data_IF_898485112119
#
_entry.id   IF_898485112119
#
_cell.length_a   1.000
_cell.length_b   1.000
_cell.length_c   1.000
_cell.angle_alpha   90.00
_cell.angle_beta   90.00
_cell.angle_gamma   90.00
#
_symmetry.space_group_name_H-M   'P 1'
#
loop_
_entity.id
_entity.type
_entity.pdbx_description
1 polymer ?
#
# COMPACT_ATOMS: atom_id res chain seq x y z
N UNK A 1 25.15 -6.12 -9.29
CA UNK A 1 24.45 -7.23 -8.73
C UNK A 1 23.45 -6.45 -8.29
N UNK A 2 21.67 -6.69 -8.52
CA UNK A 2 20.33 -6.42 -8.56
C UNK A 2 20.54 -5.97 -7.03
N UNK A 3 20.41 -5.24 -6.57
CA UNK A 3 19.90 -4.88 -4.68
C UNK A 3 18.50 -5.51 -4.43
N UNK A 4 18.04 -6.90 -3.64
CA UNK A 4 16.80 -7.38 -3.59
C UNK A 4 16.04 -6.13 -2.83
N UNK A 5 14.64 -6.37 -2.90
CA UNK A 5 13.64 -5.44 -2.51
C UNK A 5 13.36 -5.71 -1.08
N UNK A 6 12.82 -5.00 -0.08
CA UNK A 6 12.16 -5.29 1.14
C UNK A 6 11.78 -6.86 1.03
N UNK A 7 10.97 -7.21 0.08
CA UNK A 7 9.95 -8.09 -0.18
C UNK A 7 10.59 -8.83 -0.35
N UNK A 8 12.00 -9.48 -1.28
CA UNK A 8 12.50 -10.11 -1.29
C UNK A 8 13.76 -10.21 -0.15
N UNK A 9 13.73 -9.71 0.33
CA UNK A 9 14.58 -9.61 1.76
C UNK A 9 13.65 -10.35 3.01
N UNK A 10 12.59 -10.02 2.64
CA UNK A 10 11.15 -10.67 3.73
C UNK A 10 11.17 -12.03 3.34
N UNK A 11 11.09 -12.24 2.22
CA UNK A 11 10.64 -13.37 1.80
C UNK A 11 11.44 -14.72 1.46
N UNK A 12 13.13 -14.48 1.30
CA UNK A 12 14.11 -14.89 1.38
C UNK A 12 13.73 -15.94 -0.01
N UNK A 13 14.15 -17.32 0.69
CA UNK A 13 13.68 -18.22 -0.20
C UNK A 13 12.42 -18.66 -0.98
N UNK A 14 11.79 -18.00 0.00
CA UNK A 14 10.37 -18.23 -0.71
C UNK A 14 9.99 -17.36 -1.43
N UNK A 15 10.54 -16.03 -2.23
CA UNK A 15 10.82 -15.07 -3.39
C UNK A 15 10.31 -15.80 -4.69
N UNK A 16 11.30 -16.71 -4.63
CA UNK A 16 11.12 -17.46 -6.14
C UNK A 16 9.72 -18.63 -6.22
N UNK A 17 9.06 -18.34 -5.47
CA UNK A 17 7.61 -19.05 -5.25
C UNK A 17 6.68 -18.27 -5.72
N UNK A 18 6.99 -17.14 -5.73
CA UNK A 18 5.89 -16.39 -6.11
C UNK A 18 5.47 -16.00 -7.71
N UNK A 19 4.75 -15.65 -8.28
CA UNK A 19 3.97 -15.29 -9.64
C UNK A 19 4.76 -14.50 -10.42
N UNK A 20 5.19 -14.32 -11.44
CA UNK A 20 6.30 -13.69 -11.97
C UNK A 20 5.07 -12.09 -12.07
N UNK A 21 4.28 -11.63 -12.04
CA UNK A 21 3.43 -10.56 -11.78
C UNK A 21 3.70 -9.59 -10.30
N UNK A 22 3.76 -11.03 -9.43
CA UNK A 22 3.54 -10.50 -8.11
C UNK A 22 5.52 -9.83 -7.44
N UNK A 23 6.04 -11.21 -8.08
CA UNK A 23 7.81 -10.60 -8.17
C UNK A 23 8.00 -8.86 -9.11
N UNK A 24 7.46 -8.94 -10.17
CA UNK A 24 7.60 -7.41 -10.73
C UNK A 24 6.87 -6.26 -9.83
N UNK A 25 5.65 -6.50 -9.15
CA UNK A 25 5.19 -5.70 -8.32
C UNK A 25 6.00 -5.59 -7.35
N UNK A 26 7.02 -6.08 -7.18
CA UNK A 26 7.87 -5.92 -5.75
C UNK A 26 9.16 -5.55 -5.77
N UNK A 27 9.66 -5.44 -7.35
CA UNK A 27 10.44 -4.65 -7.48
C UNK A 27 11.16 -3.67 -6.70
N UNK A 28 12.78 -3.47 -6.83
CA UNK A 28 12.87 -2.67 -6.15
C UNK A 28 13.01 -1.06 -6.74
N UNK A 29 12.31 -0.97 -8.27
CA UNK A 29 12.09 -0.04 -8.88
C UNK A 29 10.93 0.89 -8.36
N UNK A 30 11.01 2.33 -8.63
CA UNK A 30 9.98 3.25 -8.76
C UNK A 30 9.69 2.65 -10.15
N UNK A 31 8.11 2.33 -9.26
CA UNK A 31 6.46 2.25 -10.49
C UNK A 31 5.78 3.19 -9.84
N UNK A 32 4.64 2.89 -10.76
CA UNK A 32 3.25 3.49 -10.58
C UNK A 32 2.44 2.27 -11.21
N UNK A 33 1.56 1.92 -10.69
CA UNK A 33 0.66 1.39 -10.83
C UNK A 33 -1.03 2.04 -10.97
N UNK A 34 -1.28 2.01 -12.10
CA UNK A 34 -2.86 2.76 -12.48
C UNK A 34 -3.90 1.44 -12.68
N UNK A 35 -4.89 1.54 -12.30
CA UNK A 35 -6.15 0.69 -11.89
C UNK A 35 -7.40 0.66 -11.45
N UNK A 36 -7.79 0.33 -10.94
CA UNK A 36 -9.52 0.69 -10.31
C UNK A 36 -9.71 -0.38 -9.17
N UNK A 37 -10.05 0.28 -7.88
CA UNK A 37 -10.12 -0.08 -6.97
C UNK A 37 -12.13 -0.24 -6.34
N UNK A 38 -12.57 -1.42 -5.62
CA UNK A 38 -13.81 -1.17 -5.32
C UNK A 38 -13.52 -1.74 -3.63
N UNK A 39 -14.24 -0.75 -2.56
CA UNK A 39 -14.41 -0.80 -1.89
C UNK A 39 -15.36 -0.95 -0.98
N UNK A 40 -15.76 -2.13 -0.63
CA UNK A 40 -17.10 -2.56 -0.37
C UNK A 40 -17.25 -3.00 1.65
N UNK A 41 -17.96 -2.41 2.09
CA UNK A 41 -18.41 -3.02 3.42
C UNK A 41 -19.82 -2.88 3.72
N UNK A 42 -20.58 -3.48 5.03
CA UNK A 42 -22.11 -3.29 4.69
C UNK A 42 -21.41 -1.87 6.15
N UNK A 43 -22.92 -1.37 5.43
CA UNK A 43 -23.49 0.13 6.10
C UNK A 43 -22.74 0.60 7.55
N UNK A 44 -23.67 -0.41 8.29
CA UNK A 44 -23.38 -0.83 9.48
C UNK A 44 -22.13 -0.03 10.06
N UNK A 45 -21.01 -0.64 9.52
CA UNK A 45 -19.72 -0.58 10.00
C UNK A 45 -18.76 0.79 9.74
N UNK A 46 -19.57 1.88 8.89
CA UNK A 46 -19.66 3.11 8.83
C UNK A 46 -18.77 4.00 9.91
N UNK A 47 -19.65 3.92 11.14
CA UNK A 47 -19.55 4.40 12.52
C UNK A 47 -17.81 4.00 13.10
N UNK A 48 -17.84 2.80 12.60
CA UNK A 48 -15.98 2.41 13.33
C UNK A 48 -15.17 2.80 12.27
N UNK A 49 -15.53 2.31 11.21
CA UNK A 49 -14.41 2.94 9.88
C UNK A 49 -14.06 4.63 10.11
N UNK A 50 -15.28 5.71 10.31
CA UNK A 50 -15.20 6.77 10.59
C UNK A 50 -14.30 7.23 11.65
N UNK A 51 -14.32 6.07 13.14
CA UNK A 51 -13.65 6.51 14.50
C UNK A 51 -12.04 6.05 13.96
N UNK A 52 -11.70 5.03 13.18
CA UNK A 52 -11.18 4.81 12.70
C UNK A 52 -9.73 5.58 12.16
N UNK A 53 -10.85 5.72 10.97
CA UNK A 53 -10.19 7.23 10.10
C UNK A 53 -9.22 8.23 10.86
N UNK A 54 -10.38 8.92 11.83
CA UNK A 54 -10.13 9.77 12.64
C UNK A 54 -8.72 9.75 13.32
N UNK A 55 -8.37 8.45 13.85
CA UNK A 55 -7.20 7.94 14.29
C UNK A 55 -6.11 7.79 13.35
N UNK A 56 -6.30 7.65 11.86
CA UNK A 56 -5.77 8.06 10.81
C UNK A 56 -5.20 6.91 9.97
N UNK A 57 -6.32 6.01 10.95
CA UNK A 57 -6.34 4.38 9.82
C UNK A 57 -7.37 4.07 8.88
N UNK A 58 -6.93 3.78 7.72
CA UNK A 58 -8.05 3.08 7.25
C UNK A 58 -8.64 4.36 6.12
N UNK A 59 -9.20 3.65 4.82
CA UNK A 59 -10.12 4.27 4.26
C UNK A 59 -12.08 4.08 5.12
N UNK A 60 -12.18 4.95 4.95
CA UNK A 60 -14.04 5.23 5.80
C UNK A 60 -14.84 5.26 4.44
N UNK A 61 -14.52 5.17 3.17
CA UNK A 61 -15.17 5.05 2.02
C UNK A 61 -15.86 3.93 1.12
N UNK A 62 -17.08 3.61 0.69
CA UNK A 62 -17.20 2.96 -0.40
C UNK A 62 -17.09 3.56 -1.66
N UNK A 63 -17.08 2.50 -2.69
CA UNK A 63 -17.08 3.01 -3.51
C UNK A 63 -17.17 1.77 -4.73
N UNK A 64 -17.78 1.89 -6.37
CA UNK A 64 -17.14 0.56 -6.94
C UNK A 64 -16.43 1.29 -8.36
N UNK A 65 -15.48 0.42 -8.93
CA UNK A 65 -14.38 0.22 -9.76
C UNK A 65 -13.74 2.07 -10.04
N UNK A 66 -13.30 2.79 -8.68
CA UNK A 66 -12.58 3.98 -8.17
C UNK A 66 -11.40 3.95 -8.95
N UNK A 67 -11.25 4.78 -9.61
CA UNK A 67 -9.79 5.36 -10.21
C UNK A 67 -9.13 5.27 -9.09
N UNK A 68 -7.70 4.70 -9.17
CA UNK A 68 -6.48 4.24 -8.29
C UNK A 68 -5.31 4.49 -8.80
N UNK A 69 -4.61 5.32 -8.34
CA UNK A 69 -3.22 5.45 -8.64
C UNK A 69 -2.30 4.72 -7.39
N UNK A 70 -0.97 3.68 -7.43
CA UNK A 70 -0.53 3.44 -6.48
C UNK A 70 1.57 3.80 -6.78
N UNK A 71 2.16 4.37 -6.19
CA UNK A 71 2.84 5.11 -6.69
C UNK A 71 3.76 4.60 -5.38
N UNK A 72 5.12 3.71 -5.88
CA UNK A 72 6.15 3.22 -5.05
C UNK A 72 7.49 3.90 -5.61
N UNK A 73 8.31 4.30 -4.13
CA UNK A 73 9.84 4.50 -4.56
C UNK A 73 10.60 4.25 -3.33
N UNK A 74 11.79 4.10 -3.76
CA UNK A 74 12.81 3.76 -2.46
C UNK A 74 13.68 4.81 -2.17
N UNK A 75 13.74 4.75 -1.15
CA UNK A 75 14.92 5.71 -0.29
C UNK A 75 15.50 5.32 0.60
N UNK A 76 16.57 5.13 0.22
CA UNK A 76 17.67 4.25 0.96
C UNK A 76 17.24 3.08 1.48
N UNK A 77 17.12 2.68 2.70
CA UNK A 77 16.70 1.22 2.91
C UNK A 77 14.78 1.69 3.66
N UNK A 78 14.49 2.44 2.92
CA UNK A 78 13.05 2.86 3.26
C UNK A 78 12.18 2.68 2.23
N UNK A 79 10.77 2.08 1.74
CA UNK A 79 10.40 1.96 0.73
C UNK A 79 9.07 2.85 0.89
N UNK A 80 8.50 3.66 0.29
CA UNK A 80 7.49 4.65 0.58
C UNK A 80 6.26 4.15 -0.38
N UNK A 81 5.28 4.56 -0.04
CA UNK A 81 4.08 3.96 -0.69
C UNK A 81 3.04 5.36 -0.57
N UNK A 82 2.57 5.73 -1.50
CA UNK A 82 1.27 6.45 -2.02
C UNK A 82 0.21 5.71 -2.81
N UNK A 83 -1.00 6.13 -2.05
CA UNK A 83 -2.10 4.89 -2.90
C UNK A 83 -3.31 6.21 -2.81
N UNK A 84 -3.37 6.81 -4.26
CA UNK A 84 -4.18 8.06 -4.67
C UNK A 84 -5.64 7.49 -4.84
N UNK A 85 -6.78 7.70 -4.50
CA UNK A 85 -8.26 7.09 -5.15
C UNK A 85 -8.70 8.21 -5.01
N UNK A 86 -9.52 8.71 -6.43
CA UNK A 86 -10.32 9.53 -7.19
C UNK A 86 -11.76 9.30 -7.05
N UNK A 87 -12.60 9.58 -6.08
CA UNK A 87 -13.63 9.41 -5.91
C UNK A 87 -14.53 10.13 -7.11
N UNK A 88 -15.78 10.16 -7.57
CA UNK A 88 -16.75 10.67 -8.12
C UNK A 88 -16.98 11.97 -7.81
N UNK A 89 -17.06 12.66 -6.99
CA UNK A 89 -17.45 13.91 -6.09
C UNK A 89 -15.94 15.14 -6.27
N UNK A 90 -15.00 14.77 -7.01
CA UNK A 90 -13.81 15.37 -7.44
C UNK A 90 -13.16 14.98 -6.07
N UNK A 91 -13.49 14.24 -4.93
CA UNK A 91 -12.48 14.03 -3.64
C UNK A 91 -11.23 13.28 -4.00
N UNK A 92 -10.04 13.45 -3.40
CA UNK A 92 -8.91 12.47 -3.36
C UNK A 92 -8.67 12.16 -2.22
N UNK A 93 -9.29 10.60 -1.91
CA UNK A 93 -7.89 10.39 -1.06
C UNK A 93 -6.95 9.56 -0.95
N UNK A 94 -5.97 9.85 -0.32
CA UNK A 94 -4.49 9.67 -0.23
C UNK A 94 -4.22 8.89 1.24
N UNK A 95 -3.70 7.74 0.83
CA UNK A 95 -3.23 7.00 1.75
C UNK A 95 -1.60 6.91 1.82
N UNK A 96 -0.99 7.08 2.58
CA UNK A 96 0.66 7.31 2.43
C UNK A 96 1.18 6.06 3.61
N UNK A 97 2.33 5.69 3.00
CA UNK A 97 2.69 4.64 4.06
C UNK A 97 4.14 4.32 3.54
N UNK A 98 5.14 3.72 4.48
CA UNK A 98 6.62 3.06 3.97
C UNK A 98 6.80 1.93 4.84
N UNK A 99 7.55 1.19 3.99
CA UNK A 99 8.18 -0.15 4.68
C UNK A 99 9.52 0.20 4.96
N UNK A 100 9.82 -0.91 6.26
CA UNK A 100 11.20 -1.15 6.53
C UNK A 100 11.22 -2.38 6.18
N UNK A 101 12.34 -3.40 6.26
CA UNK A 101 12.72 -4.42 6.08
C UNK A 101 13.26 -4.64 8.29
N UNK A 102 12.62 -5.39 8.88
CA UNK A 102 13.33 -5.63 10.34
C UNK A 102 14.64 -6.97 10.06
N UNK A 103 15.10 -7.05 11.12
CA UNK A 103 16.16 -8.15 11.35
C UNK A 103 15.72 -9.67 10.74
N UNK A 104 14.24 -9.78 11.65
CA UNK A 104 14.03 -11.42 11.27
C UNK A 104 13.17 -11.38 10.26
N UNK A 105 13.63 -11.04 8.57
CA UNK A 105 13.03 -11.56 7.61
C UNK A 105 11.35 -11.03 7.81
N UNK A 106 11.07 -9.36 8.38
CA UNK A 106 9.93 -9.28 8.80
C UNK A 106 10.04 -7.84 8.05
N UNK A 107 8.55 -7.59 7.11
CA UNK A 107 8.60 -6.66 6.82
C UNK A 107 7.04 -5.67 7.41
N UNK A 108 7.81 -4.76 7.75
CA UNK A 108 6.91 -3.75 8.63
C UNK A 108 6.37 -2.52 7.76
N UNK A 109 4.79 -2.41 7.84
CA UNK A 109 4.31 -1.26 7.00
C UNK A 109 3.95 -0.23 8.34
N UNK A 110 4.29 0.74 7.87
CA UNK A 110 3.95 2.18 8.90
C UNK A 110 3.06 2.85 8.47
N UNK A 111 1.90 3.05 8.34
CA UNK A 111 0.55 3.95 8.15
C UNK A 111 0.23 5.32 8.80
N UNK A 112 0.59 6.31 8.12
CA UNK A 112 0.00 7.20 9.53
C UNK A 112 1.01 7.97 10.17
N UNK A 113 2.53 8.18 10.11
CA UNK A 113 3.37 7.67 11.42
C UNK A 113 3.55 9.57 11.80
N UNK A 114 2.31 10.38 11.54
CA UNK A 114 2.31 11.70 12.12
C UNK A 114 1.31 12.19 13.40
N UNK A 115 0.81 10.31 13.82
CA UNK A 115 0.66 9.91 15.05
C UNK A 115 1.62 9.42 15.74
#
# INVERSE_FOLDING_TARGET
>A
MNTPSLMQKALSEQWHQLPPALQAHYQHQTNTDVGNLSIEYPSHMQPYLSLLHAMGALINRRGKNIATTVEKHTQGHIQHWKRSIFFSNNDIVYFKSFWVHDKNNELIEYVNAFI
#
